data_IF_949950740527
#
_entry.id   IF_949950740527
#
_cell.length_a   1.000
_cell.length_b   1.000
_cell.length_c   1.000
_cell.angle_alpha   90.00
_cell.angle_beta   90.00
_cell.angle_gamma   90.00
#
_symmetry.space_group_name_H-M   'P 1'
#
loop_
_entity.id
_entity.type
_entity.pdbx_description
1 polymer ?
#
# COMPACT_ATOMS: atom_id res chain seq x y z
N UNK A 1 -49.02 12.78 1.02
CA UNK A 1 -47.93 11.78 -0.06
C UNK A 1 -46.43 12.03 -0.12
N UNK A 2 -46.69 13.49 -0.90
CA UNK A 2 -45.47 14.24 -1.36
C UNK A 2 -44.25 14.73 -0.28
N UNK A 3 -44.99 15.12 0.77
CA UNK A 3 -44.19 15.54 2.03
C UNK A 3 -43.64 13.93 3.12
N UNK A 4 -44.35 13.12 2.84
CA UNK A 4 -43.51 12.08 3.46
C UNK A 4 -42.11 11.55 2.71
N UNK A 5 -42.64 11.62 1.67
CA UNK A 5 -41.10 11.38 0.82
C UNK A 5 -39.96 12.34 0.90
N UNK A 6 -40.25 13.85 1.23
CA UNK A 6 -38.91 14.59 1.61
C UNK A 6 -38.33 14.57 2.49
N UNK A 7 -39.00 14.35 3.55
CA UNK A 7 -38.70 13.98 5.19
C UNK A 7 -37.59 13.25 4.83
N UNK A 8 -38.43 11.08 4.56
CA UNK A 8 -37.84 9.73 4.34
C UNK A 8 -35.94 10.20 3.48
N UNK A 9 -36.25 11.35 2.43
CA UNK A 9 -34.44 11.67 1.49
C UNK A 9 -33.75 12.72 2.44
N UNK A 10 -34.48 13.74 3.16
CA UNK A 10 -33.57 14.03 4.31
C UNK A 10 -32.82 13.33 5.23
N UNK A 11 -33.42 12.61 6.00
CA UNK A 11 -33.01 11.27 7.01
C UNK A 11 -32.22 10.74 6.52
N UNK A 12 -32.61 10.07 5.43
CA UNK A 12 -31.70 9.03 4.44
C UNK A 12 -29.76 10.27 4.31
N UNK A 13 -30.50 11.07 3.48
CA UNK A 13 -28.85 12.04 3.61
C UNK A 13 -28.02 12.57 4.92
N UNK A 14 -28.73 12.82 5.71
CA UNK A 14 -27.93 12.99 7.22
C UNK A 14 -27.68 11.98 7.82
N UNK A 15 -28.03 10.50 7.49
CA UNK A 15 -27.57 9.12 8.24
C UNK A 15 -26.47 9.64 7.34
N UNK A 16 -26.87 9.16 6.23
CA UNK A 16 -25.20 9.09 4.98
C UNK A 16 -23.83 10.08 6.04
N UNK A 17 -24.36 11.10 5.82
CA UNK A 17 -23.13 12.23 6.26
C UNK A 17 -22.94 11.86 7.26
N UNK A 18 -23.49 11.61 8.36
CA UNK A 18 -22.95 11.21 9.64
C UNK A 18 -22.42 10.04 9.19
N UNK A 19 -22.35 9.09 8.94
CA UNK A 19 -21.95 7.72 8.46
C UNK A 19 -20.77 8.21 7.95
N UNK A 20 -20.50 8.55 7.36
CA UNK A 20 -19.07 9.63 5.96
C UNK A 20 -18.36 9.98 7.53
N UNK A 21 -18.70 10.84 8.15
CA UNK A 21 -18.42 11.46 9.38
C UNK A 21 -17.44 10.62 10.33
N UNK A 22 -18.10 10.17 10.55
CA UNK A 22 -17.93 9.13 11.96
C UNK A 22 -16.98 8.05 11.50
N UNK A 23 -17.43 7.62 9.77
CA UNK A 23 -15.98 6.44 9.51
C UNK A 23 -14.98 7.29 9.02
N UNK A 24 -14.84 8.56 8.83
CA UNK A 24 -13.54 9.67 8.74
C UNK A 24 -12.42 9.59 9.77
N UNK A 25 -13.70 10.08 11.38
CA UNK A 25 -13.26 10.48 12.32
C UNK A 25 -12.63 8.82 13.01
N UNK A 26 -12.50 7.71 12.69
CA UNK A 26 -12.24 6.32 12.80
C UNK A 26 -11.21 6.37 12.22
N UNK A 27 -10.91 7.01 10.87
CA UNK A 27 -9.89 6.18 10.16
C UNK A 27 -8.41 7.22 10.47
N UNK A 28 -8.61 8.49 10.28
CA UNK A 28 -8.01 9.57 10.56
C UNK A 28 -7.51 8.90 12.39
N UNK A 29 -8.06 8.59 13.06
CA UNK A 29 -7.51 8.27 14.72
C UNK A 29 -6.99 6.96 14.46
N UNK A 30 -6.94 5.82 13.52
CA UNK A 30 -6.28 4.85 13.40
C UNK A 30 -5.19 5.12 12.76
N UNK A 31 -4.74 5.80 11.63
CA UNK A 31 -3.86 6.08 10.99
C UNK A 31 -2.62 7.23 12.15
N UNK A 32 -3.59 8.28 12.66
CA UNK A 32 -3.06 9.24 13.75
C UNK A 32 -2.18 8.03 14.84
N UNK A 33 -3.07 6.68 15.29
CA UNK A 33 -2.05 6.09 16.42
C UNK A 33 -0.86 5.32 15.21
N UNK A 34 -1.44 4.99 14.14
CA UNK A 34 -0.42 3.83 13.62
C UNK A 34 0.95 4.84 13.59
N UNK A 35 0.98 6.06 12.95
CA UNK A 35 2.26 7.08 13.04
C UNK A 35 2.73 7.42 14.38
N UNK A 36 1.89 7.34 15.26
CA UNK A 36 2.60 7.99 16.76
C UNK A 36 3.24 6.42 17.33
N UNK A 37 2.78 5.13 17.35
CA UNK A 37 3.37 3.71 17.21
C UNK A 37 4.40 3.50 16.05
N UNK A 38 4.54 3.83 15.61
CA UNK A 38 5.42 4.41 14.22
C UNK A 38 6.61 4.97 14.90
N UNK A 39 6.39 6.21 15.13
CA UNK A 39 7.72 7.00 15.86
C UNK A 39 8.13 6.60 17.30
N UNK A 40 6.53 5.98 18.00
CA UNK A 40 7.42 5.28 19.17
C UNK A 40 8.77 4.75 19.45
N UNK A 41 7.96 3.57 18.12
CA UNK A 41 8.81 2.51 17.93
C UNK A 41 10.19 2.32 17.40
N UNK A 42 10.06 3.50 15.99
CA UNK A 42 11.47 3.56 15.01
C UNK A 42 12.17 4.19 15.72
N UNK A 43 12.10 4.57 17.17
CA UNK A 43 13.09 5.21 17.92
C UNK A 43 12.94 6.96 17.86
N UNK A 44 12.31 7.27 18.51
CA UNK A 44 12.25 8.96 18.48
C UNK A 44 13.37 9.00 19.60
N UNK A 45 14.23 9.78 19.59
CA UNK A 45 15.70 9.65 20.43
C UNK A 45 15.57 11.13 20.52
N UNK A 46 15.46 11.37 22.37
CA UNK A 46 15.19 12.67 23.09
C UNK A 46 16.15 13.35 22.76
N UNK A 47 17.59 12.74 22.47
CA UNK A 47 18.70 13.43 22.67
C UNK A 47 19.13 14.10 21.31
N UNK A 48 18.22 14.00 19.84
CA UNK A 48 18.36 15.03 19.13
C UNK A 48 17.81 15.92 19.11
N UNK A 49 16.49 16.20 20.25
CA UNK A 49 16.15 17.80 20.39
C UNK A 49 17.27 19.08 20.81
N UNK A 50 18.09 18.28 21.68
CA UNK A 50 19.09 19.27 22.62
C UNK A 50 20.29 19.52 21.75
N UNK A 51 20.73 20.13 20.65
CA UNK A 51 21.67 20.26 19.59
C UNK A 51 20.93 21.58 18.73
N UNK A 52 21.35 22.61 19.69
CA UNK A 52 21.12 24.05 18.29
C UNK A 52 21.77 23.65 17.57
N UNK A 53 20.66 24.10 16.20
CA UNK A 53 21.61 23.92 14.75
C UNK A 53 21.53 25.33 14.22
N UNK A 54 23.18 25.92 14.01
CA UNK A 54 24.05 26.79 13.61
C UNK A 54 23.58 26.60 12.30
N UNK A 55 22.49 26.94 11.26
CA UNK A 55 22.64 27.87 9.63
C UNK A 55 23.89 27.77 8.76
N UNK A 56 24.75 28.92 10.00
CA UNK A 56 25.74 29.71 9.35
C UNK A 56 27.26 28.63 9.23
N UNK A 57 27.36 28.10 10.28
CA UNK A 57 28.75 26.93 10.84
C UNK A 57 28.10 25.64 10.52
N UNK A 58 27.03 25.26 10.26
CA UNK A 58 26.92 24.04 10.23
C UNK A 58 26.89 22.84 9.26
N UNK A 59 27.87 21.97 9.25
CA UNK A 59 28.39 20.90 7.69
C UNK A 59 27.30 19.80 7.93
N UNK A 60 27.08 19.04 7.09
CA UNK A 60 26.14 18.30 6.59
C UNK A 60 25.59 17.47 7.95
N UNK A 61 26.48 16.91 8.49
CA UNK A 61 26.09 15.85 9.62
C UNK A 61 25.37 15.99 10.57
N UNK A 62 25.71 18.20 11.17
CA UNK A 62 25.18 18.29 12.57
C UNK A 62 23.26 18.83 11.81
N UNK A 63 23.15 19.37 10.69
CA UNK A 63 21.92 19.68 10.18
C UNK A 63 21.41 18.01 10.09
N UNK A 64 22.30 17.11 9.88
CA UNK A 64 21.95 16.00 8.88
C UNK A 64 21.47 14.53 10.34
N UNK A 65 22.23 14.90 11.29
CA UNK A 65 21.93 13.92 12.88
C UNK A 65 20.72 14.17 13.04
N UNK A 66 19.98 15.17 12.97
CA UNK A 66 17.85 14.44 13.04
C UNK A 66 17.63 14.95 11.58
N UNK A 67 18.06 15.34 10.29
CA UNK A 67 18.00 14.95 9.56
C UNK A 67 18.24 13.54 8.34
N UNK A 68 18.32 13.43 7.75
CA UNK A 68 18.57 12.51 6.39
C UNK A 68 20.30 11.91 5.90
N UNK A 69 20.77 12.21 6.50
CA UNK A 69 21.91 12.27 6.23
C UNK A 69 22.67 10.85 5.95
N UNK A 70 23.86 10.70 5.39
CA UNK A 70 24.67 9.30 5.05
C UNK A 70 25.14 8.83 6.01
N UNK A 71 25.21 9.66 7.64
CA UNK A 71 25.07 8.86 8.54
C UNK A 71 24.31 9.20 9.60
N UNK A 72 22.95 9.03 9.46
CA UNK A 72 22.05 8.94 9.94
C UNK A 72 21.82 7.91 11.29
N UNK A 73 22.32 8.43 12.79
CA UNK A 73 21.92 7.62 13.80
C UNK A 73 20.37 7.28 13.84
N UNK A 74 20.55 5.97 13.71
CA UNK A 74 18.98 4.97 13.37
C UNK A 74 18.15 6.09 14.67
N UNK A 75 16.98 5.69 13.94
CA UNK A 75 15.81 6.55 14.53
C UNK A 75 14.41 6.86 13.45
N UNK A 76 13.37 7.69 14.43
CA UNK A 76 12.28 7.94 13.68
C UNK A 76 12.68 9.38 13.22
N UNK A 77 12.67 9.44 11.73
CA UNK A 77 13.15 11.00 11.58
C UNK A 77 11.66 12.13 11.07
N UNK A 78 12.08 13.14 11.69
CA UNK A 78 10.89 14.05 11.37
C UNK A 78 10.62 14.32 9.68
N UNK A 79 9.33 14.59 9.67
CA UNK A 79 8.74 14.92 8.46
C UNK A 79 8.31 16.69 8.07
N UNK A 80 9.01 16.88 7.71
CA UNK A 80 9.09 18.13 6.71
C UNK A 80 7.22 18.74 5.82
N UNK A 81 7.20 19.49 6.81
CA UNK A 81 5.80 20.06 5.79
C UNK A 81 6.47 21.37 5.12
N UNK A 82 7.89 21.13 3.87
CA UNK A 82 8.12 22.06 3.68
C UNK A 82 6.60 22.92 2.27
N UNK A 83 6.83 24.14 2.49
CA UNK A 83 6.13 24.71 1.45
C UNK A 83 6.03 24.30 -0.14
N UNK A 84 6.48 24.01 -0.34
CA UNK A 84 6.99 22.88 -1.57
C UNK A 84 5.65 22.25 -2.67
N UNK A 85 5.56 22.59 -3.81
CA UNK A 85 4.68 22.04 -4.72
C UNK A 85 4.62 20.24 -4.22
N UNK A 86 5.52 19.70 -3.48
CA UNK A 86 5.86 18.50 -3.24
C UNK A 86 4.24 17.80 -2.46
N UNK A 87 4.14 19.02 -1.44
CA UNK A 87 2.54 19.01 -0.15
C UNK A 87 1.69 18.30 -1.25
N UNK A 88 1.55 18.41 -2.15
CA UNK A 88 0.41 18.58 -2.70
C UNK A 88 -0.43 17.02 -3.41
N UNK A 89 1.54 16.74 -3.98
CA UNK A 89 1.34 15.26 -4.05
C UNK A 89 1.34 14.10 -2.73
N UNK A 90 1.74 14.78 -1.78
CA UNK A 90 1.48 13.75 -0.46
C UNK A 90 0.94 14.01 -0.13
N UNK A 91 -0.26 15.00 -0.13
CA UNK A 91 -1.36 14.71 0.85
C UNK A 91 -2.66 14.21 -0.44
N UNK A 92 -1.79 14.58 -1.44
CA UNK A 92 -3.22 13.93 -2.79
C UNK A 92 -2.85 11.81 -2.22
N UNK A 93 -2.12 11.60 -1.88
CA UNK A 93 -1.36 10.40 -1.78
C UNK A 93 -2.23 9.92 -0.01
N UNK A 94 -2.14 10.69 0.97
CA UNK A 94 -2.68 9.94 1.89
C UNK A 94 -3.95 10.03 1.62
N UNK A 95 -4.33 11.25 1.37
CA UNK A 95 -6.18 11.58 1.34
C UNK A 95 -6.61 10.03 0.32
N UNK A 96 -6.62 9.35 -0.81
CA UNK A 96 -6.24 8.46 -1.82
C UNK A 96 -6.26 7.34 -0.46
N UNK A 97 -5.08 7.01 -0.12
CA UNK A 97 -4.98 5.96 1.19
C UNK A 97 -6.01 5.81 2.05
N UNK A 98 -5.76 6.85 2.70
CA UNK A 98 -6.93 7.34 3.80
C UNK A 98 -8.97 6.71 3.40
N UNK A 99 -8.97 7.42 1.93
CA UNK A 99 -10.71 7.14 1.81
C UNK A 99 -10.17 5.86 1.20
N UNK A 100 -9.04 4.72 0.72
CA UNK A 100 -9.65 3.28 0.32
C UNK A 100 -9.63 2.62 1.53
N UNK A 101 -8.86 2.94 2.45
CA UNK A 101 -9.12 2.23 4.36
C UNK A 101 -10.50 2.84 4.60
N UNK A 102 -11.31 3.82 4.75
CA UNK A 102 -12.21 3.76 5.01
C UNK A 102 -13.31 3.07 4.57
N UNK A 103 -13.04 3.03 2.92
CA UNK A 103 -14.08 2.21 2.18
C UNK A 103 -14.33 0.85 2.74
N UNK A 104 -12.86 0.34 2.65
CA UNK A 104 -12.58 -1.40 3.53
C UNK A 104 -13.01 -1.44 4.84
N UNK A 105 -12.92 -0.86 5.49
CA UNK A 105 -13.29 -0.91 6.95
C UNK A 105 -14.80 -0.57 7.08
N UNK A 106 -15.80 0.32 6.09
CA UNK A 106 -17.16 -0.01 6.13
C UNK A 106 -17.80 -1.30 5.29
N UNK A 107 -17.08 -1.83 4.54
CA UNK A 107 -17.26 -2.98 3.77
C UNK A 107 -17.57 -3.62 5.35
N UNK A 108 -16.30 -4.02 5.91
CA UNK A 108 -15.54 -5.11 6.85
C UNK A 108 -17.18 -4.88 7.88
N UNK A 109 -16.93 -3.72 8.83
CA UNK A 109 -17.81 -3.38 10.14
C UNK A 109 -19.34 -3.25 9.91
N UNK A 110 -19.67 -2.38 8.71
CA UNK A 110 -21.29 -2.04 8.62
C UNK A 110 -21.60 -3.07 7.42
N UNK A 111 -20.77 -3.65 6.35
CA UNK A 111 -21.77 -4.76 5.45
C UNK A 111 -21.33 -6.29 5.88
N UNK A 112 -20.70 -6.11 6.93
CA UNK A 112 -20.22 -7.49 7.73
C UNK A 112 -19.48 -8.62 6.58
N UNK A 113 -18.75 -8.07 6.00
CA UNK A 113 -17.91 -8.51 4.34
C UNK A 113 -16.72 -9.20 5.38
N UNK A 114 -16.96 -10.35 6.06
CA UNK A 114 -15.67 -10.85 6.80
C UNK A 114 -14.61 -11.35 5.98
N UNK A 115 -14.76 -12.55 5.31
CA UNK A 115 -14.39 -12.33 4.26
C UNK A 115 -13.13 -11.58 3.73
N UNK A 116 -13.40 -10.00 3.56
CA UNK A 116 -12.36 -9.01 3.63
C UNK A 116 -11.35 -9.09 4.25
N UNK A 117 -11.39 -9.90 5.55
CA UNK A 117 -10.28 -9.68 6.61
C UNK A 117 -9.20 -10.57 6.17
N UNK A 118 -8.89 -11.06 4.60
CA UNK A 118 -7.50 -11.73 4.12
C UNK A 118 -6.53 -11.09 3.54
N UNK A 119 -7.92 -9.41 3.49
CA UNK A 119 -7.09 -8.20 2.96
C UNK A 119 -6.25 -7.57 3.78
N UNK A 120 -6.49 -7.91 4.73
CA UNK A 120 -5.33 -7.25 5.96
C UNK A 120 -3.62 -7.11 5.66
N UNK A 121 -2.96 -8.02 5.22
CA UNK A 121 -1.70 -8.09 4.68
C UNK A 121 -1.56 -7.16 3.41
N UNK A 122 -2.10 -7.03 2.71
CA UNK A 122 -2.44 -6.38 1.17
C UNK A 122 -2.62 -4.62 1.77
N UNK A 123 -3.46 -4.24 2.97
CA UNK A 123 -3.53 -3.32 3.17
C UNK A 123 -2.52 -2.54 4.36
N UNK A 124 -2.11 -3.76 4.27
CA UNK A 124 -0.74 -3.34 5.47
C UNK A 124 0.62 -3.03 4.85
N UNK A 125 0.45 -3.91 3.25
CA UNK A 125 1.82 -3.50 2.49
C UNK A 125 1.54 -2.60 1.34
N UNK A 126 -0.01 -2.19 1.34
CA UNK A 126 -0.10 -0.68 0.86
C UNK A 126 0.38 0.43 1.32
N UNK A 127 -0.13 0.42 2.79
CA UNK A 127 0.15 1.46 3.19
C UNK A 127 1.44 1.87 3.49
N UNK A 128 2.09 0.57 3.78
CA UNK A 128 3.98 0.97 4.06
C UNK A 128 4.71 1.55 2.79
N UNK A 129 4.11 1.27 1.63
CA UNK A 129 4.50 1.34 0.32
C UNK A 129 4.66 2.96 0.04
N UNK A 130 3.06 3.20 0.55
CA UNK A 130 2.28 4.24 0.24
C UNK A 130 3.24 5.83 1.36
N UNK A 131 3.76 5.36 2.52
CA UNK A 131 4.77 5.77 3.63
C UNK A 131 5.91 5.79 2.75
N UNK A 132 6.67 4.75 2.11
CA UNK A 132 7.72 4.76 1.60
C UNK A 132 8.13 5.64 0.63
N UNK A 133 7.08 5.82 -0.58
CA UNK A 133 7.00 7.03 -1.32
C UNK A 133 6.88 7.99 -0.94
N UNK A 134 5.92 8.34 0.32
CA UNK A 134 5.83 9.97 0.93
C UNK A 134 7.65 9.86 1.54
N UNK A 135 7.93 9.12 1.87
CA UNK A 135 9.44 9.28 2.12
C UNK A 135 10.10 9.76 1.36
N UNK A 136 10.52 8.82 0.22
CA UNK A 136 11.53 9.31 -0.86
C UNK A 136 11.09 10.19 -1.32
N UNK A 137 9.76 11.01 -1.96
CA UNK A 137 9.62 12.36 -2.26
C UNK A 137 10.01 13.45 -1.23
N UNK A 138 9.69 13.38 -0.04
CA UNK A 138 9.99 14.17 1.03
C UNK A 138 11.80 14.05 0.98
N UNK A 139 12.44 13.04 0.73
CA UNK A 139 14.10 13.13 0.85
C UNK A 139 14.54 13.41 -0.66
N UNK A 140 13.29 13.48 -1.46
CA UNK A 140 14.34 14.51 -3.35
C UNK A 140 15.38 12.80 -3.59
N UNK A 141 14.71 11.42 -3.18
CA UNK A 141 15.28 10.71 -3.87
C UNK A 141 14.22 9.81 -4.89
N UNK A 142 14.49 10.86 -6.00
CA UNK A 142 13.75 10.16 -7.01
C UNK A 142 14.29 9.24 -7.96
N UNK A 143 15.80 9.09 -8.21
CA UNK A 143 16.20 8.35 -8.71
C UNK A 143 16.69 6.83 -8.40
N UNK A 144 17.04 6.44 -6.83
CA UNK A 144 17.39 5.58 -6.57
C UNK A 144 16.46 4.61 -6.35
N UNK A 145 15.37 4.83 -5.26
CA UNK A 145 14.61 4.17 -4.77
C UNK A 145 13.10 4.58 -4.84
N UNK A 146 12.61 5.64 -5.30
CA UNK A 146 11.28 6.09 -5.77
C UNK A 146 10.34 5.48 -7.01
N UNK A 147 11.42 4.82 -8.12
CA UNK A 147 10.90 4.33 -9.14
C UNK A 147 10.82 2.70 -8.81
N UNK A 148 11.23 2.06 -8.38
CA UNK A 148 11.35 0.58 -7.72
C UNK A 148 10.13 0.78 -6.95
N UNK A 149 9.94 1.99 -6.00
CA UNK A 149 8.64 1.71 -4.73
C UNK A 149 7.62 2.30 -5.16
N UNK A 150 7.26 3.39 -6.62
CA UNK A 150 6.03 3.38 -7.45
C UNK A 150 6.02 2.06 -8.16
N UNK A 151 6.74 1.56 -8.66
CA UNK A 151 6.05 -0.08 -9.70
C UNK A 151 5.81 -0.77 -8.36
N UNK A 152 6.27 -0.99 -7.67
CA UNK A 152 5.83 -1.96 -6.60
C UNK A 152 4.44 -1.44 -5.80
N UNK A 153 4.11 -0.43 -4.96
CA UNK A 153 2.92 -0.13 -4.53
C UNK A 153 1.57 0.13 -5.90
N UNK A 154 2.21 0.47 -7.24
CA UNK A 154 1.56 0.58 -8.21
C UNK A 154 0.35 -1.03 -8.79
N UNK A 155 1.61 -1.95 -8.89
CA UNK A 155 1.11 -3.28 -9.00
C UNK A 155 0.55 -3.83 -7.80
N UNK A 156 1.12 -3.64 -6.63
CA UNK A 156 0.40 -4.12 -5.46
C UNK A 156 -1.17 -3.55 -5.34
N UNK A 157 -1.20 -2.20 -5.25
CA UNK A 157 -3.13 -1.86 -5.70
C UNK A 157 -3.26 -2.39 -6.68
N UNK A 158 -2.61 -2.53 -7.68
CA UNK A 158 -3.15 -3.34 -9.37
C UNK A 158 -4.09 -5.22 -8.59
N UNK A 159 -3.29 -5.71 -7.74
CA UNK A 159 -3.34 -7.20 -7.52
C UNK A 159 -4.45 -7.15 -5.97
N UNK A 160 -4.25 -6.14 -5.14
CA UNK A 160 -5.27 -6.03 -4.29
C UNK A 160 -6.62 -5.62 -4.64
N UNK A 161 -6.93 -4.76 -5.30
CA UNK A 161 -8.43 -4.34 -6.57
C UNK A 161 -8.76 -5.62 -7.05
N UNK A 162 -7.81 -6.86 -7.53
CA UNK A 162 -8.38 -7.36 -8.46
C UNK A 162 -8.63 -8.98 -7.13
N UNK A 163 -7.92 -8.98 -6.04
CA UNK A 163 -8.11 -9.74 -5.27
C UNK A 163 -9.78 -9.54 -4.65
N UNK A 164 -9.73 -8.23 -4.45
CA UNK A 164 -10.94 -7.50 -3.66
C UNK A 164 -11.93 -8.03 -4.65
N UNK A 165 -12.04 -7.86 -5.71
CA UNK A 165 -13.18 -8.08 -6.88
C UNK A 165 -13.96 -9.84 -6.75
N UNK A 166 -12.50 -10.40 -6.94
CA UNK A 166 -12.83 -11.77 -6.47
C UNK A 166 -13.21 -12.23 -5.39
N UNK A 167 -12.87 -11.69 -4.31
CA UNK A 167 -13.44 -11.98 -2.76
C UNK A 167 -15.13 -11.66 -2.86
N UNK A 168 -15.24 -10.73 -3.18
CA UNK A 168 -16.66 -9.70 -3.54
C UNK A 168 -17.53 -10.43 -4.30
N UNK A 169 -17.33 -10.74 -5.25
CA UNK A 169 -18.15 -12.17 -6.10
C UNK A 169 -18.93 -12.71 -5.95
N UNK A 170 -19.74 -12.93 -5.74
CA UNK A 170 -20.41 -14.06 -5.28
C UNK A 170 -20.56 -15.55 -5.66
N UNK A 171 -20.32 -15.35 -7.25
CA UNK A 171 -20.46 -16.62 -7.94
C UNK A 171 -18.99 -16.47 -8.45
N UNK A 172 -18.26 -17.38 -8.28
CA UNK A 172 -17.20 -17.83 -8.36
C UNK A 172 -16.38 -18.22 -9.99
N UNK A 173 -17.52 -18.72 -10.78
CA UNK A 173 -17.40 -18.68 -12.12
C UNK A 173 -18.03 -17.34 -12.87
N UNK A 174 -18.22 -16.38 -12.30
CA UNK A 174 -18.12 -15.25 -12.83
C UNK A 174 -17.21 -14.46 -13.01
N UNK A 175 -15.91 -15.11 -11.90
CA UNK A 175 -14.66 -14.03 -12.01
C UNK A 175 -13.89 -14.41 -13.71
N UNK A 176 -13.48 -12.78 -13.87
CA UNK A 176 -12.82 -13.22 -15.54
C UNK A 176 -11.68 -14.21 -15.00
N UNK A 177 -11.26 -14.55 -15.65
CA UNK A 177 -9.89 -15.65 -15.77
C UNK A 177 -8.88 -14.55 -15.82
N UNK A 178 -8.89 -13.34 -16.69
CA UNK A 178 -7.90 -12.51 -16.81
C UNK A 178 -7.47 -11.76 -15.51
N UNK A 179 -8.50 -11.90 -14.20
CA UNK A 179 -8.40 -11.43 -12.51
C UNK A 179 -7.23 -12.40 -12.25
N UNK A 180 -7.69 -14.03 -12.56
CA UNK A 180 -6.74 -14.71 -12.06
C UNK A 180 -5.52 -14.76 -12.50
N UNK A 181 -5.16 -14.35 -13.38
CA UNK A 181 -3.61 -14.97 -14.15
C UNK A 181 -2.66 -13.50 -13.77
N UNK A 182 -4.02 -12.29 -13.94
CA UNK A 182 -2.56 -11.21 -13.63
C UNK A 182 -2.21 -10.92 -12.24
N UNK A 183 -3.27 -11.48 -11.14
CA UNK A 183 -2.68 -12.03 -9.76
C UNK A 183 -1.89 -12.49 -9.34
N UNK A 184 -1.92 -13.71 -10.38
CA UNK A 184 -0.78 -14.67 -10.16
C UNK A 184 0.50 -14.25 -10.66
N UNK A 185 0.28 -13.41 -11.69
CA UNK A 185 2.03 -13.11 -12.28
C UNK A 185 1.98 -12.09 -11.27
N UNK A 186 1.28 -10.90 -10.47
CA UNK A 186 1.66 -9.89 -9.98
C UNK A 186 2.48 -10.50 -8.68
N UNK A 187 1.90 -11.40 -8.00
CA UNK A 187 2.22 -11.85 -6.91
C UNK A 187 3.50 -13.14 -7.05
N UNK A 188 3.49 -13.63 -8.25
CA UNK A 188 4.86 -14.47 -8.73
C UNK A 188 6.07 -13.45 -8.59
N UNK A 189 5.96 -12.54 -9.37
CA UNK A 189 6.74 -11.58 -9.68
C UNK A 189 7.22 -10.93 -8.43
N UNK A 190 6.24 -10.24 -7.41
CA UNK A 190 6.80 -9.74 -6.28
C UNK A 190 7.84 -10.62 -5.61
N UNK A 191 7.32 -12.48 -5.14
CA UNK A 191 8.12 -13.35 -4.85
C UNK A 191 9.09 -13.22 -5.06
N UNK A 192 9.59 -13.34 -6.45
CA UNK A 192 10.70 -13.66 -7.42
C UNK A 192 11.44 -12.43 -6.82
N UNK A 193 11.00 -11.25 -6.76
CA UNK A 193 11.75 -9.61 -6.85
C UNK A 193 12.26 -10.05 -5.61
N UNK A 194 11.36 -10.29 -4.32
CA UNK A 194 11.41 -9.78 -3.18
C UNK A 194 12.45 -10.81 -2.53
N UNK A 195 12.41 -12.77 -3.27
CA UNK A 195 13.68 -13.71 -2.98
C UNK A 195 14.98 -13.60 -3.31
N UNK A 196 14.93 -12.66 -4.97
CA UNK A 196 16.19 -12.38 -5.53
C UNK A 196 16.91 -11.29 -4.85
N UNK A 197 16.21 -10.15 -3.88
CA UNK A 197 16.56 -9.24 -3.18
C UNK A 197 16.93 -9.45 -1.60
N UNK A 198 16.67 -10.34 -1.19
CA UNK A 198 16.51 -10.99 -0.16
C UNK A 198 18.17 -11.09 0.54
N UNK A 199 18.39 -10.04 2.08
CA UNK A 199 19.43 -9.99 2.73
C UNK A 199 18.58 -10.87 3.87
N UNK A 200 19.61 -11.88 4.05
CA UNK A 200 18.90 -12.27 5.66
C UNK A 200 18.99 -11.53 6.84
N UNK A 201 19.51 -10.35 7.22
CA UNK A 201 19.28 -9.33 8.25
C UNK A 201 18.26 -8.81 8.00
N UNK A 202 17.40 -8.64 6.88
CA UNK A 202 15.84 -8.04 6.93
C UNK A 202 14.82 -9.07 6.35
N UNK A 203 14.85 -10.25 6.55
CA UNK A 203 14.15 -11.25 6.52
C UNK A 203 12.62 -11.22 7.17
N UNK A 204 12.45 -10.18 8.28
CA UNK A 204 11.63 -10.40 8.82
C UNK A 204 10.24 -9.56 7.93
N UNK A 205 11.05 -7.84 7.73
CA UNK A 205 10.26 -7.66 6.96
C UNK A 205 9.70 -7.98 5.76
N UNK A 206 10.48 -8.72 5.18
CA UNK A 206 10.43 -9.22 3.39
C UNK A 206 9.18 -10.33 3.42
N UNK A 207 9.73 -11.16 4.66
CA UNK A 207 7.96 -12.17 4.78
C UNK A 207 6.82 -11.24 5.25
N UNK A 208 6.83 -10.63 5.80
CA UNK A 208 5.51 -9.76 5.71
C UNK A 208 4.83 -8.75 4.81
N UNK A 209 5.84 -7.96 3.77
CA UNK A 209 4.83 -7.96 2.33
C UNK A 209 4.70 -8.85 1.65
N UNK A 210 5.92 -9.92 1.82
CA UNK A 210 5.64 -11.12 0.43
C UNK A 210 4.22 -11.88 1.45
N UNK A 211 4.12 -11.75 2.04
CA UNK A 211 2.60 -12.23 2.96
C UNK A 211 0.95 -11.75 2.12
N UNK A 212 1.15 -11.15 1.41
CA UNK A 212 -0.13 -10.61 0.77
C UNK A 212 -0.06 -11.59 -0.55
N UNK A 213 0.89 -11.63 -1.26
CA UNK A 213 1.08 -12.34 -2.49
C UNK A 213 1.37 -14.01 -1.76
N UNK A 214 1.63 -14.60 -1.16
CA UNK A 214 1.19 -15.70 -0.50
C UNK A 214 0.25 -16.52 -0.38
N UNK A 215 -0.93 -15.84 0.04
CA UNK A 215 -2.54 -15.66 0.33
C UNK A 215 -3.14 -15.99 -1.10
N UNK A 216 -2.91 -14.70 -1.93
CA UNK A 216 -3.43 -14.39 -3.28
C UNK A 216 -2.95 -15.87 -3.78
N UNK A 217 -1.73 -16.44 -4.09
CA UNK A 217 -1.31 -17.34 -4.54
C UNK A 217 -2.06 -18.91 -3.98
N UNK A 218 -2.25 -18.85 -2.72
CA UNK A 218 -2.71 -20.38 -2.12
C UNK A 218 -4.70 -20.22 -2.83
N UNK A 219 -4.66 -18.43 -2.66
CA UNK A 219 -6.58 -18.66 -3.06
C UNK A 219 -6.45 -18.83 -4.28
N UNK A 220 -5.35 -18.29 -5.65
CA UNK A 220 -5.72 -18.78 -6.80
C UNK A 220 -5.33 -20.41 -7.01
N UNK A 221 -4.62 -21.13 -6.31
CA UNK A 221 -4.50 -22.64 -6.10
C UNK A 221 -5.80 -23.53 -6.01
N UNK A 222 -6.51 -23.01 -5.12
CA UNK A 222 -7.74 -23.12 -4.32
C UNK A 222 -8.76 -23.36 -5.35
N UNK A 223 -8.89 -22.04 -5.44
CA UNK A 223 -9.44 -21.61 -7.07
C UNK A 223 -9.86 -22.62 -7.97
N UNK A 224 -8.40 -22.63 -8.74
CA UNK A 224 -8.36 -23.34 -9.68
C UNK A 224 -8.47 -24.85 -9.79
N UNK A 225 -8.07 -25.52 -8.76
CA UNK A 225 -8.65 -26.91 -7.87
C UNK A 225 -10.37 -27.31 -7.93
N UNK A 226 -10.67 -26.04 -7.29
CA UNK A 226 -12.27 -26.01 -7.43
C UNK A 226 -12.85 -25.64 -8.63
N UNK A 227 -12.45 -25.28 -9.49
CA UNK A 227 -13.10 -24.74 -10.76
C UNK A 227 -11.91 -25.23 -12.01
N UNK A 228 -12.52 -25.98 -12.58
CA UNK A 228 -11.92 -26.34 -13.70
C UNK A 228 -11.58 -25.60 -15.01
N UNK A 229 -12.87 -24.68 -15.11
CA UNK A 229 -13.29 -24.10 -16.69
C UNK A 229 -12.52 -22.61 -15.97
N UNK A 230 -11.72 -22.38 -15.26
CA UNK A 230 -10.78 -21.39 -14.96
C UNK A 230 -9.65 -21.35 -14.99
N UNK A 231 -9.11 -23.06 -15.56
CA UNK A 231 -7.76 -23.30 -16.00
C UNK A 231 -7.04 -22.90 -16.93
N UNK A 232 -5.96 -22.57 -17.41
CA UNK A 232 -5.53 -22.40 -18.64
C UNK A 232 -5.40 -22.87 -19.80
N UNK A 233 -5.61 -22.99 -21.22
CA UNK A 233 -5.42 -23.86 -21.88
C UNK A 233 -3.87 -22.94 -22.15
N UNK A 234 -3.11 -23.75 -23.28
CA UNK A 234 -1.84 -23.68 -23.57
C UNK A 234 -2.07 -22.07 -24.34
N UNK A 235 -2.64 -21.55 -25.15
CA UNK A 235 -2.29 -20.17 -25.96
C UNK A 235 -2.32 -19.26 -24.74
N UNK A 236 -3.56 -19.34 -23.75
CA UNK A 236 -3.91 -18.80 -22.48
C UNK A 236 -2.19 -18.24 -21.01
N UNK A 237 -1.56 -19.56 -21.55
CA UNK A 237 -0.52 -19.40 -21.10
C UNK A 237 0.55 -18.89 -21.54
N UNK A 238 0.97 -18.75 -23.06
CA UNK A 238 1.73 -18.25 -23.47
C UNK A 238 1.54 -16.65 -23.63
N UNK A 239 0.24 -16.58 -23.78
CA UNK A 239 0.04 -15.16 -24.02
C UNK A 239 0.48 -14.14 -22.08
N UNK A 240 -0.20 -15.06 -21.20
CA UNK A 240 -0.03 -14.79 -19.74
C UNK A 240 2.16 -14.73 -19.57
N UNK A 241 2.42 -15.67 -20.09
CA UNK A 241 3.91 -15.42 -19.63
C UNK A 241 4.59 -14.59 -20.09
N UNK A 242 4.13 -14.00 -21.57
CA UNK A 242 4.78 -12.85 -22.75
C UNK A 242 4.19 -12.23 -21.87
N UNK A 243 2.87 -11.37 -21.03
CA UNK A 243 2.45 -10.49 -20.13
C UNK A 243 3.31 -10.71 -19.13
N UNK A 244 3.69 -11.71 -18.30
CA UNK A 244 4.96 -11.65 -17.26
C UNK A 244 6.78 -11.31 -17.68
N UNK A 245 6.81 -11.59 -18.51
CA UNK A 245 8.01 -11.16 -19.24
C UNK A 245 8.37 -9.99 -19.31
N UNK A 246 7.35 -9.38 -20.13
CA UNK A 246 6.82 -7.71 -19.86
C UNK A 246 7.46 -6.89 -18.88
N UNK A 247 6.40 -7.30 -17.80
CA UNK A 247 6.17 -6.29 -16.34
C UNK A 247 8.10 -7.06 -16.20
N UNK A 248 8.58 -7.73 -16.10
CA UNK A 248 9.74 -8.08 -15.46
C UNK A 248 10.90 -7.46 -16.32
N UNK A 249 10.62 -6.99 -17.64
CA UNK A 249 12.08 -6.51 -18.21
C UNK A 249 11.66 -5.09 -17.93
N UNK A 250 10.26 -4.64 -17.81
CA UNK A 250 10.04 -3.13 -17.38
C UNK A 250 10.69 -2.83 -16.08
N UNK A 251 10.51 -3.66 -15.06
CA UNK A 251 11.03 -3.40 -13.77
C UNK A 251 12.42 -3.21 -13.60
N UNK A 252 13.11 -3.92 -14.39
CA UNK A 252 14.92 -4.33 -14.94
C UNK A 252 15.42 -3.24 -15.58
N UNK A 253 14.88 -2.37 -16.90
CA UNK A 253 15.04 -1.31 -17.40
C UNK A 253 14.80 -0.42 -16.97
N UNK A 254 13.52 0.06 -16.16
CA UNK A 254 13.28 1.47 -15.76
C UNK A 254 12.94 1.53 -14.21
N UNK A 255 12.73 0.67 -13.57
CA UNK A 255 12.69 0.56 -12.35
C UNK A 255 13.51 -0.17 -11.03
N UNK A 256 14.60 -0.28 -11.76
CA UNK A 256 15.85 -1.47 -10.82
C UNK A 256 16.18 -0.94 -9.75
N UNK A 257 16.40 -1.31 -9.01
CA UNK A 257 16.72 -0.96 -7.07
C UNK A 257 18.06 -1.02 -7.72
N UNK A 258 18.48 0.80 -7.44
CA UNK A 258 19.85 1.18 -7.70
C UNK A 258 20.23 1.39 -6.17
N UNK A 259 21.21 0.43 -5.39
CA UNK A 259 21.79 1.26 -4.41
C UNK A 259 22.92 2.48 -4.46
#
# INVERSE_FOLDING_TARGET
>A
MILSTNENQFYSQIQSIIIHLLSTIFVTLIISIGLVTSTQISGYHLQNVYFSVDKNSCTCDCWDGFFRGKYGRGGYKIFYFNYEKQIIILLCILIFYSELLRQYLLKILFRKQFILLLLIPSVYSNFYGAWTIINYINDSDYYRMLKSQIYFSFTELIATYIFYQCLIIKNKIQIPTWFIYLLFIISFLHIILAVGELNFDEIERNIVLILSDLINLIWIIITLIKYSRLRPNIRTIYIWLFIALCLWLFYHIFCQFRE
#
